data_IF_349045813834
#
_entry.id   IF_349045813834
#
_cell.length_a   1.000
_cell.length_b   1.000
_cell.length_c   1.000
_cell.angle_alpha   90.00
_cell.angle_beta   90.00
_cell.angle_gamma   90.00
#
_symmetry.space_group_name_H-M   'P 1'
#
loop_
_entity.id
_entity.type
_entity.pdbx_description
1 polymer ?
#
# COMPACT_ATOMS: atom_id res chain seq x y z
N UNK A 1 -6.52 8.12 -6.10
CA UNK A 1 -5.49 8.00 -6.01
C UNK A 1 -4.71 6.89 -5.36
N UNK A 2 -3.87 6.58 -5.58
CA UNK A 2 -3.44 5.43 -4.81
C UNK A 2 -1.76 5.40 -4.93
N UNK A 3 -1.49 4.47 -3.96
CA UNK A 3 -0.44 4.54 -2.71
C UNK A 3 0.35 3.27 -2.71
N UNK A 4 1.27 3.55 -3.19
CA UNK A 4 1.85 1.86 -2.80
C UNK A 4 3.06 1.77 -1.74
N UNK A 5 3.00 1.27 -1.07
CA UNK A 5 4.13 0.88 -0.04
C UNK A 5 5.03 -0.69 0.11
N UNK A 6 5.59 -1.06 1.08
CA UNK A 6 5.98 -1.67 1.34
C UNK A 6 5.58 -2.64 2.70
N UNK A 7 5.04 -3.72 1.76
CA UNK A 7 4.39 -4.64 3.30
C UNK A 7 4.57 -4.88 4.50
N UNK A 8 6.25 -4.72 4.46
CA UNK A 8 6.59 -4.61 5.96
C UNK A 8 6.53 -3.20 6.64
N UNK A 9 6.10 -2.46 5.93
CA UNK A 9 6.32 -0.85 6.56
C UNK A 9 4.84 -0.83 7.36
N UNK A 10 4.54 -1.42 8.59
CA UNK A 10 3.59 -1.48 9.14
C UNK A 10 2.78 0.29 9.82
N UNK A 11 3.80 1.13 9.96
CA UNK A 11 3.56 2.09 10.21
C UNK A 11 2.89 2.52 9.27
N UNK A 12 3.30 2.82 7.94
CA UNK A 12 2.85 3.32 6.80
C UNK A 12 1.30 3.08 6.58
N UNK A 13 1.36 1.37 6.24
CA UNK A 13 -0.21 0.64 6.16
C UNK A 13 -0.81 1.17 7.74
N UNK A 14 -0.77 1.51 8.46
CA UNK A 14 -1.87 2.46 9.72
C UNK A 14 -1.89 3.24 9.12
N UNK A 15 -1.11 3.93 8.68
CA UNK A 15 -1.51 5.58 8.52
C UNK A 15 -2.24 5.45 7.31
N UNK A 16 -1.99 5.05 6.76
CA UNK A 16 -2.82 5.00 5.04
C UNK A 16 -4.29 4.34 5.32
N UNK A 17 -4.70 3.28 6.51
CA UNK A 17 -6.02 2.75 6.46
C UNK A 17 -6.74 3.70 7.35
N UNK A 18 -5.97 4.01 8.27
CA UNK A 18 -6.77 5.31 9.16
C UNK A 18 -6.67 6.81 8.16
N UNK A 19 -6.28 6.78 7.43
CA UNK A 19 -7.26 8.29 6.47
C UNK A 19 -7.75 7.26 5.59
N UNK A 20 -8.16 6.74 5.65
CA UNK A 20 -9.51 5.77 4.47
C UNK A 20 -8.72 5.32 3.35
N UNK A 21 -7.74 4.69 3.20
CA UNK A 21 -7.67 4.48 2.31
C UNK A 21 -7.54 2.76 2.29
N UNK A 22 -7.97 1.83 1.24
CA UNK A 22 -8.24 0.41 1.37
C UNK A 22 -7.18 -0.10 0.56
N UNK A 23 -7.23 -1.78 1.08
CA UNK A 23 -6.07 -2.18 0.48
C UNK A 23 -6.62 -2.59 -1.58
N UNK A 24 -5.47 -2.49 -2.29
CA UNK A 24 -6.13 -2.44 -3.82
C UNK A 24 -5.70 -3.17 -4.34
N UNK A 25 -4.12 -3.62 -4.59
CA UNK A 25 -3.53 -4.15 -4.80
C UNK A 25 -2.69 -4.82 -4.29
N UNK A 26 -1.60 -6.11 -4.33
CA UNK A 26 -0.78 -6.39 -3.70
C UNK A 26 0.40 -6.64 -4.61
N UNK A 27 1.74 -6.99 -4.49
CA UNK A 27 2.36 -7.37 -5.86
C UNK A 27 3.58 -7.57 -5.17
N UNK A 28 4.43 -8.73 -5.67
CA UNK A 28 5.74 -9.10 -4.70
C UNK A 28 6.89 -9.00 -5.96
N UNK A 29 8.07 -8.39 -5.42
CA UNK A 29 9.05 -7.85 -6.06
C UNK A 29 10.66 -8.54 -6.03
N UNK A 30 11.06 -8.86 -6.73
CA UNK A 30 12.21 -9.10 -6.33
C UNK A 30 13.35 -7.89 -6.84
N UNK A 31 14.40 -7.86 -5.69
CA UNK A 31 15.78 -7.19 -6.14
C UNK A 31 16.74 -7.80 -5.39
N UNK A 32 17.71 -8.62 -6.78
CA UNK A 32 18.81 -9.12 -6.29
C UNK A 32 18.12 -10.26 -5.25
N UNK A 33 18.69 -10.62 -4.21
CA UNK A 33 18.28 -11.69 -3.74
C UNK A 33 17.19 -11.99 -2.85
N UNK A 34 16.69 -10.73 -2.79
CA UNK A 34 15.80 -10.44 -1.63
C UNK A 34 14.38 -10.23 -2.58
N UNK A 35 13.34 -10.34 -2.19
CA UNK A 35 12.17 -10.38 -2.19
C UNK A 35 11.41 -9.45 -1.41
N UNK A 36 10.27 -8.33 -1.97
CA UNK A 36 9.99 -7.84 -1.27
C UNK A 36 8.64 -7.57 -1.41
N UNK A 37 7.66 -7.98 -0.82
CA UNK A 37 6.34 -7.38 -0.78
C UNK A 37 5.79 -6.07 -1.30
N UNK A 38 4.67 -5.08 -2.04
CA UNK A 38 4.49 -4.40 -1.76
C UNK A 38 3.06 -4.16 -1.56
N UNK A 39 2.14 -3.21 -1.28
CA UNK A 39 0.75 -3.54 -1.16
C UNK A 39 0.07 -1.85 -1.76
N UNK A 40 -0.74 -1.86 -2.47
CA UNK A 40 -1.27 -0.45 -3.10
C UNK A 40 -2.63 0.25 -1.82
N UNK A 41 -2.67 0.96 -1.47
CA UNK A 41 -3.78 1.60 -1.27
C UNK A 41 -4.78 2.51 -1.66
N UNK A 42 -5.79 2.37 -1.97
CA UNK A 42 -6.35 3.00 -3.05
C UNK A 42 -7.50 4.44 -1.84
N UNK A 43 -7.29 5.25 -2.47
CA UNK A 43 -7.86 6.32 -1.32
C UNK A 43 -9.38 7.00 -2.38
N UNK A 44 -10.77 7.10 -2.05
CA UNK A 44 -11.75 7.36 -2.84
C UNK A 44 -12.34 8.70 -2.40
N UNK A 45 -11.15 9.74 -3.39
CA UNK A 45 -11.47 11.04 -2.90
C UNK A 45 -12.75 11.69 -3.46
N UNK A 46 -13.36 10.54 -4.39
CA UNK A 46 -15.00 11.19 -4.90
C UNK A 46 -16.00 11.84 -4.29
N UNK A 47 -16.05 13.04 -3.46
CA UNK A 47 -16.65 13.10 -2.61
C UNK A 47 -18.00 13.71 -2.97
N UNK A 48 -18.38 13.53 -2.97
CA UNK A 48 -19.89 14.42 -3.55
C UNK A 48 -20.48 14.03 -3.54
#
# INVERSE_FOLDING_TARGET
>A
MVIWCLKENKKARKFYEKMGGKLYKTRNIEIGNKKYGEVCYKYNLNKI
#
